data_IF_021103410253
#
_entry.id   IF_021103410253
#
_cell.length_a   1.000
_cell.length_b   1.000
_cell.length_c   1.000
_cell.angle_alpha   90.00
_cell.angle_beta   90.00
_cell.angle_gamma   90.00
#
_symmetry.space_group_name_H-M   'P 1'
#
loop_
_entity.id
_entity.type
_entity.pdbx_description
1 polymer ?
#
# COMPACT_ATOMS: atom_id res chain seq x y z
N UNK A 1 -11.45 36.41 -1.14
CA UNK A 1 -12.15 34.59 -1.35
C UNK A 1 -9.69 34.36 -1.03
N UNK A 2 -10.24 33.18 -0.91
CA UNK A 2 -8.73 32.60 -0.55
C UNK A 2 -9.18 32.02 -1.54
N UNK A 3 -7.53 31.52 -1.97
CA UNK A 3 -7.44 30.66 -3.18
C UNK A 3 -7.25 28.81 -3.02
N UNK A 4 -6.98 28.24 -3.60
CA UNK A 4 -7.13 26.94 -3.52
C UNK A 4 -6.14 26.05 -4.01
N UNK A 5 -5.64 25.22 -2.86
CA UNK A 5 -4.77 23.77 -3.13
C UNK A 5 -5.05 22.82 -3.90
N UNK A 6 -3.98 22.38 -5.33
CA UNK A 6 -4.74 21.63 -5.72
C UNK A 6 -3.26 20.19 -5.79
N UNK A 7 -3.70 19.32 -5.58
CA UNK A 7 -2.96 18.47 -5.43
C UNK A 7 -3.05 17.38 -6.89
N UNK A 8 -1.76 17.47 -7.15
CA UNK A 8 -2.10 17.37 -8.98
C UNK A 8 -1.20 16.19 -8.76
N UNK A 9 -1.77 15.15 -9.36
CA UNK A 9 -1.40 13.64 -10.27
C UNK A 9 -0.29 14.30 -10.91
N UNK A 10 1.30 13.17 -11.39
CA UNK A 10 1.96 13.48 -11.95
C UNK A 10 2.48 12.23 -13.04
N UNK A 11 2.96 12.20 -14.36
CA UNK A 11 3.08 10.80 -14.67
C UNK A 11 4.55 10.47 -13.80
N UNK A 12 4.47 8.74 -13.91
CA UNK A 12 5.37 8.33 -13.19
C UNK A 12 6.17 7.39 -14.10
N UNK A 13 6.00 7.98 -15.48
CA UNK A 13 7.73 7.69 -16.38
C UNK A 13 7.01 7.92 -18.03
N UNK A 14 5.90 7.55 -18.01
CA UNK A 14 4.73 8.40 -19.73
C UNK A 14 4.51 9.51 -19.77
N UNK A 15 5.13 10.58 -19.85
CA UNK A 15 4.33 11.70 -19.89
C UNK A 15 2.94 11.67 -20.61
N UNK A 16 2.75 10.74 -21.37
CA UNK A 16 1.57 11.05 -22.34
C UNK A 16 0.49 10.29 -21.41
N UNK A 17 0.68 9.58 -20.26
CA UNK A 17 -0.09 9.66 -19.05
C UNK A 17 -0.80 10.94 -18.03
N UNK A 18 -0.41 11.85 -18.48
CA UNK A 18 -0.53 13.16 -17.81
C UNK A 18 -2.25 13.43 -18.44
N UNK A 19 -2.98 14.06 -17.21
CA UNK A 19 -4.24 14.23 -17.40
C UNK A 19 -4.94 15.30 -18.18
N UNK A 20 -5.64 15.67 -19.53
CA UNK A 20 -5.73 16.82 -19.57
C UNK A 20 -6.19 17.79 -18.67
N UNK A 21 -6.87 17.86 -17.41
CA UNK A 21 -6.99 18.84 -16.41
C UNK A 21 -5.62 18.82 -15.45
N UNK A 22 -4.76 17.72 -15.39
CA UNK A 22 -3.73 18.24 -14.75
C UNK A 22 -2.82 19.29 -15.34
N UNK A 23 -2.70 19.03 -16.59
CA UNK A 23 -2.11 20.41 -17.66
C UNK A 23 -3.14 21.55 -17.52
N UNK A 24 -4.65 21.87 -17.30
CA UNK A 24 -5.17 22.58 -17.70
C UNK A 24 -4.90 23.19 -15.79
N UNK A 25 -4.90 22.67 -15.13
CA UNK A 25 -4.42 22.99 -13.69
C UNK A 25 -3.44 23.92 -13.67
N UNK A 26 -2.21 22.86 -14.13
CA UNK A 26 -1.15 23.78 -13.62
C UNK A 26 -0.54 25.01 -14.11
N UNK A 27 -1.41 25.21 -15.89
CA UNK A 27 -1.69 26.19 -16.59
C UNK A 27 -2.58 27.66 -15.49
N UNK A 28 -3.72 27.32 -15.22
CA UNK A 28 -4.24 27.83 -13.96
C UNK A 28 -3.43 28.33 -13.28
N UNK A 29 -3.04 27.67 -12.29
CA UNK A 29 -2.57 28.28 -11.02
C UNK A 29 -1.57 29.35 -11.18
N UNK A 30 -1.52 30.09 -9.75
CA UNK A 30 -0.39 30.95 -9.75
C UNK A 30 1.01 30.49 -9.50
N UNK A 31 1.07 29.06 -8.53
CA UNK A 31 2.21 28.90 -8.33
C UNK A 31 2.16 27.46 -8.19
N UNK A 32 3.79 26.72 -8.16
CA UNK A 32 3.67 24.78 -7.98
C UNK A 32 4.55 24.48 -7.14
N UNK A 33 4.17 24.29 -6.09
CA UNK A 33 4.85 23.54 -5.08
C UNK A 33 5.60 22.33 -5.85
N UNK A 34 6.57 22.10 -6.00
CA UNK A 34 7.28 20.85 -6.09
C UNK A 34 8.39 20.40 -5.39
N UNK A 35 8.83 18.89 -5.15
CA UNK A 35 9.45 18.05 -4.55
C UNK A 35 11.03 18.37 -4.98
N UNK A 36 10.92 18.41 -6.16
CA UNK A 36 12.21 18.27 -6.95
C UNK A 36 11.70 19.57 -8.09
N UNK A 37 12.30 20.45 -8.27
CA UNK A 37 11.77 21.97 -9.08
C UNK A 37 12.52 21.81 -10.19
N UNK A 38 13.86 20.92 -10.11
CA UNK A 38 14.14 20.77 -12.03
C UNK A 38 13.95 19.26 -12.25
N UNK A 39 13.00 18.22 -11.79
CA UNK A 39 12.40 16.83 -12.52
C UNK A 39 11.19 18.09 -12.86
N UNK A 40 10.56 18.60 -12.08
CA UNK A 40 8.75 19.39 -12.26
C UNK A 40 8.65 20.44 -13.72
N UNK A 41 10.38 20.84 -13.76
CA UNK A 41 10.39 21.96 -14.40
C UNK A 41 10.32 21.06 -16.03
N UNK A 42 11.14 20.35 -15.79
CA UNK A 42 11.32 19.49 -17.24
C UNK A 42 9.70 19.19 -17.84
N UNK A 43 8.78 18.70 -16.32
CA UNK A 43 7.26 18.26 -16.95
C UNK A 43 6.68 19.32 -17.91
N UNK A 44 6.99 20.91 -16.84
CA UNK A 44 6.13 21.71 -17.76
C UNK A 44 6.77 22.69 -18.55
N UNK A 45 8.45 22.02 -18.71
CA UNK A 45 8.37 22.57 -20.27
C UNK A 45 8.41 21.48 -21.37
N UNK A 46 7.82 20.38 -21.29
CA UNK A 46 7.10 19.39 -22.17
C UNK A 46 5.76 19.88 -22.78
N UNK A 47 5.53 20.44 -21.68
CA UNK A 47 3.40 21.12 -21.51
C UNK A 47 3.77 22.55 -22.17
N UNK A 48 4.87 22.92 -22.11
CA UNK A 48 4.92 24.53 -22.79
C UNK A 48 4.34 25.55 -21.18
N UNK A 49 4.41 24.96 -19.84
CA UNK A 49 4.02 25.69 -19.18
C UNK A 49 4.73 26.35 -18.06
N UNK A 50 4.36 28.01 -18.03
CA UNK A 50 5.72 28.79 -17.42
C UNK A 50 4.75 29.19 -16.14
N UNK A 51 5.27 28.74 -15.20
CA UNK A 51 4.89 28.93 -13.70
C UNK A 51 5.65 29.42 -12.54
N UNK A 52 5.93 29.95 -11.49
CA UNK A 52 6.35 29.60 -10.71
C UNK A 52 6.60 28.68 -9.87
N UNK A 53 8.22 28.08 -9.17
CA UNK A 53 8.41 27.02 -8.71
C UNK A 53 8.54 27.26 -7.53
N UNK A 54 8.02 26.50 -6.27
CA UNK A 54 8.72 26.70 -4.48
C UNK A 54 9.07 25.33 -4.77
N UNK A 55 9.95 25.31 -3.88
CA UNK A 55 10.65 23.95 -3.34
C UNK A 55 9.70 23.54 -2.27
N UNK A 56 8.87 22.23 -2.32
CA UNK A 56 8.77 21.33 -1.29
C UNK A 56 9.14 20.08 -0.67
N UNK A 57 9.88 19.95 -0.05
CA UNK A 57 10.05 18.30 0.04
C UNK A 57 9.96 18.07 1.56
N UNK A 58 10.25 16.80 2.04
CA UNK A 58 10.24 16.09 3.04
C UNK A 58 10.67 17.08 4.07
N UNK A 59 11.50 17.25 4.14
CA UNK A 59 12.30 18.39 4.84
C UNK A 59 12.00 19.75 4.83
N UNK A 60 11.31 19.79 4.61
CA UNK A 60 10.83 21.79 4.51
C UNK A 60 10.35 22.01 5.54
N UNK A 61 10.83 22.83 5.84
CA UNK A 61 10.56 23.84 6.96
C UNK A 61 9.16 24.07 7.07
N UNK A 62 8.89 24.12 8.67
CA UNK A 62 7.27 24.45 9.10
C UNK A 62 7.19 26.06 8.03
N UNK A 63 8.01 26.92 8.06
CA UNK A 63 8.03 28.35 7.81
C UNK A 63 7.90 28.01 6.44
N UNK A 64 7.99 27.22 5.55
CA UNK A 64 8.09 27.18 4.28
C UNK A 64 6.56 26.92 3.85
N UNK A 65 5.93 25.99 4.60
CA UNK A 65 4.30 25.80 4.43
C UNK A 65 3.38 26.86 5.42
N UNK A 66 3.92 27.39 5.97
CA UNK A 66 3.18 28.46 6.44
C UNK A 66 3.17 30.07 5.56
N UNK A 67 4.40 29.87 4.80
CA UNK A 67 4.12 30.96 3.28
C UNK A 67 3.81 30.36 2.42
N UNK A 68 3.53 29.30 1.98
CA UNK A 68 2.69 28.66 0.94
C UNK A 68 1.37 29.13 1.16
N UNK A 69 0.67 28.27 2.46
CA UNK A 69 -0.44 28.43 3.00
C UNK A 69 -1.13 30.29 3.30
N UNK A 70 -0.15 31.22 3.63
CA UNK A 70 -0.09 32.81 3.29
C UNK A 70 -0.47 32.98 2.26
N UNK A 71 -0.05 32.85 1.09
CA UNK A 71 -0.22 33.05 -0.08
C UNK A 71 -1.62 32.37 -0.86
N UNK A 72 -2.20 31.55 -0.55
CA UNK A 72 -3.01 31.36 -0.57
C UNK A 72 -4.78 31.79 -0.02
N UNK A 73 -4.30 31.60 1.18
CA UNK A 73 -5.27 32.84 1.88
C UNK A 73 -5.10 33.75 1.18
N UNK A 74 -4.39 34.65 1.09
CA UNK A 74 -4.27 35.84 -0.18
C UNK A 74 -4.53 35.76 -1.24
N UNK A 75 -5.78 34.69 -2.05
CA UNK A 75 -6.39 33.88 -3.01
C UNK A 75 -5.55 33.92 -4.15
N UNK A 76 -3.94 33.70 -3.94
CA UNK A 76 -3.09 32.87 -4.57
C UNK A 76 -3.75 31.09 -4.89
N UNK A 77 -4.08 30.27 -6.33
CA UNK A 77 -4.06 29.09 -6.16
C UNK A 77 -2.71 28.74 -6.33
N UNK A 78 -2.62 27.25 -5.52
CA UNK A 78 -1.26 26.70 -5.51
C UNK A 78 -1.19 24.93 -6.12
N UNK A 79 -1.02 24.23 -7.18
CA UNK A 79 -0.34 23.28 -7.01
C UNK A 79 0.74 22.68 -6.10
N UNK A 80 0.05 21.42 -5.74
CA UNK A 80 0.96 20.71 -5.30
C UNK A 80 1.34 19.05 -6.08
N UNK A 81 2.80 19.21 -6.44
CA UNK A 81 3.35 18.12 -7.46
C UNK A 81 4.57 17.50 -6.75
N UNK A 82 4.33 15.58 -6.97
CA UNK A 82 5.72 15.30 -6.81
C UNK A 82 6.50 14.90 -7.82
N UNK A 83 7.82 14.25 -7.69
CA UNK A 83 8.46 13.94 -8.34
C UNK A 83 7.94 12.93 -9.72
N UNK A 84 7.05 11.69 -9.45
CA UNK A 84 6.28 10.92 -9.80
C UNK A 84 4.92 10.57 -9.04
N UNK A 85 3.90 10.53 -9.86
CA UNK A 85 2.37 9.66 -9.36
C UNK A 85 1.96 11.25 -8.49
N UNK A 86 1.03 10.35 -7.52
CA UNK A 86 -0.04 10.83 -6.96
C UNK A 86 0.60 11.53 -5.24
N UNK A 87 1.27 12.99 -5.57
CA UNK A 87 1.43 13.83 -3.93
C UNK A 87 1.08 12.98 -3.03
N UNK A 88 1.81 13.13 -1.33
CA UNK A 88 0.86 12.93 -0.31
C UNK A 88 0.87 11.03 -0.21
N UNK A 89 1.08 10.03 -1.14
CA UNK A 89 1.44 8.93 -1.26
C UNK A 89 3.18 8.57 -1.28
N UNK A 90 3.37 8.36 -0.21
CA UNK A 90 5.00 8.01 -0.12
C UNK A 90 5.74 9.26 -0.87
N UNK A 91 4.80 10.49 -0.66
CA UNK A 91 6.00 11.55 -0.85
C UNK A 91 5.05 12.82 0.02
N UNK A 92 5.90 13.83 -0.06
CA UNK A 92 5.76 15.15 0.60
C UNK A 92 4.56 15.30 -0.06
N UNK A 93 4.13 16.23 1.10
CA UNK A 93 2.54 17.36 1.05
C UNK A 93 1.77 16.81 2.03
N UNK A 94 1.27 16.10 2.94
CA UNK A 94 0.41 15.52 3.92
C UNK A 94 0.57 16.68 4.65
N UNK A 95 1.68 17.59 5.18
CA UNK A 95 1.51 18.69 6.14
C UNK A 95 1.48 19.81 5.69
N UNK A 96 1.10 20.10 4.49
CA UNK A 96 0.63 21.08 3.54
C UNK A 96 -0.78 20.82 3.77
N UNK A 97 -1.10 20.17 2.86
CA UNK A 97 -2.28 19.70 3.27
C UNK A 97 -3.32 19.94 4.44
N UNK A 98 -2.62 19.44 5.66
CA UNK A 98 -2.89 19.11 7.18
C UNK A 98 -3.20 20.91 7.51
N UNK A 99 -2.33 21.47 7.03
CA UNK A 99 -2.42 23.28 7.51
C UNK A 99 -3.15 24.20 6.76
N UNK A 100 -3.88 23.49 5.25
CA UNK A 100 -4.71 23.86 4.23
C UNK A 100 -6.20 23.83 5.31
N UNK A 101 -6.06 22.85 5.48
CA UNK A 101 -7.47 22.25 6.11
C UNK A 101 -7.89 23.26 7.67
N UNK A 102 -6.84 23.13 8.07
CA UNK A 102 -6.73 23.77 9.42
C UNK A 102 -7.20 25.35 9.58
N UNK A 103 -6.57 25.88 7.90
CA UNK A 103 -6.93 27.04 8.08
C UNK A 103 -8.13 27.91 6.98
N UNK A 104 -8.88 26.38 7.25
CA UNK A 104 -9.96 26.66 6.13
C UNK A 104 -9.35 26.96 4.28
N UNK A 105 -8.91 26.95 4.05
CA UNK A 105 -8.35 26.84 2.68
C UNK A 105 -8.45 25.37 2.25
N UNK A 106 -9.31 25.50 1.00
CA UNK A 106 -10.09 24.47 0.23
C UNK A 106 -8.95 23.16 -0.68
N UNK A 107 -9.23 22.02 -0.77
CA UNK A 107 -8.40 21.67 -1.06
C UNK A 107 -8.88 20.71 -1.95
N UNK A 108 -8.23 20.62 -3.51
CA UNK A 108 -8.84 19.85 -4.53
C UNK A 108 -7.78 18.85 -5.29
N UNK A 109 -8.45 17.44 -5.59
CA UNK A 109 -7.98 16.52 -5.80
C UNK A 109 -7.93 16.24 -7.30
N UNK A 110 -6.74 16.68 -8.27
CA UNK A 110 -6.74 16.04 -9.89
C UNK A 110 -6.11 15.07 -10.04
N UNK A 111 -7.14 13.83 -9.97
CA UNK A 111 -6.44 12.71 -9.78
C UNK A 111 -5.22 12.24 -11.17
N UNK A 112 -4.64 11.28 -11.08
CA UNK A 112 -2.96 10.95 -12.25
C UNK A 112 -2.32 10.22 -11.98
N UNK A 113 -1.75 9.48 -12.53
CA UNK A 113 -0.86 7.82 -12.47
C UNK A 113 -0.70 7.68 -10.97
N UNK A 114 -0.69 6.52 -10.75
CA UNK A 114 -0.25 6.17 -9.73
C UNK A 114 0.59 4.35 -9.53
N UNK A 115 1.73 4.55 -9.53
CA UNK A 115 2.45 2.84 -9.95
C UNK A 115 1.99 1.75 -8.76
N UNK A 116 1.42 1.96 -7.65
CA UNK A 116 0.48 1.28 -6.46
C UNK A 116 -0.74 0.78 -7.72
N UNK A 117 -1.57 1.56 -7.63
CA UNK A 117 -2.58 1.15 -8.59
C UNK A 117 -2.71 0.50 -10.16
N UNK A 118 -1.51 0.95 -10.85
CA UNK A 118 -1.38 0.21 -12.26
C UNK A 118 -0.77 -1.26 -11.78
N UNK A 119 0.38 -1.32 -10.82
CA UNK A 119 1.02 -2.46 -10.48
C UNK A 119 0.07 -3.98 -10.13
N UNK A 120 -0.85 -3.04 -9.25
CA UNK A 120 -2.20 -3.76 -8.77
C UNK A 120 -3.13 -4.51 -9.92
N UNK A 121 -3.45 -4.10 -10.65
CA UNK A 121 -4.29 -3.77 -11.91
C UNK A 121 -3.42 -5.00 -12.83
N UNK A 122 -2.63 -4.92 -12.83
CA UNK A 122 -1.95 -6.48 -13.76
C UNK A 122 -0.74 -7.40 -13.06
N UNK A 123 -1.43 -7.37 -11.68
CA UNK A 123 -0.23 -7.77 -10.76
C UNK A 123 -0.72 -9.84 -11.22
N UNK A 124 -2.50 -10.05 -11.79
CA UNK A 124 -2.84 -10.98 -11.57
C UNK A 124 -2.83 -11.66 -10.34
N UNK A 125 -3.14 -11.17 -8.83
CA UNK A 125 -3.37 -11.49 -7.59
C UNK A 125 -4.40 -10.46 -7.63
N UNK A 126 -5.05 -11.37 -6.11
CA UNK A 126 -6.56 -10.66 -5.64
C UNK A 126 -6.35 -9.37 -5.59
N UNK A 127 -7.50 -8.50 -6.14
CA UNK A 127 -7.83 -7.13 -6.26
C UNK A 127 -8.65 -6.62 -5.53
N UNK A 128 -9.28 -7.37 -4.73
CA UNK A 128 -10.52 -7.21 -4.00
C UNK A 128 -9.68 -6.60 -2.55
N UNK A 129 -9.11 -6.57 -2.47
CA UNK A 129 -9.16 -6.24 -0.90
C UNK A 129 -7.37 -6.34 -0.66
N UNK A 130 -6.72 -4.80 -0.78
CA UNK A 130 -4.98 -4.90 -0.57
C UNK A 130 -5.06 -3.60 0.43
N UNK A 131 -3.37 -3.79 1.23
CA UNK A 131 -2.84 -2.88 1.83
C UNK A 131 -1.96 -2.27 1.23
N UNK A 132 -1.33 -1.07 1.06
CA UNK A 132 -0.26 -0.05 0.57
C UNK A 132 0.37 -0.34 1.79
N UNK A 133 1.63 -0.88 1.80
CA UNK A 133 2.78 -0.84 2.67
C UNK A 133 4.19 -0.15 2.68
N UNK A 134 4.35 1.00 1.38
CA UNK A 134 5.21 1.52 1.07
C UNK A 134 6.54 1.19 1.01
N UNK A 135 7.72 1.66 1.34
CA UNK A 135 9.11 1.26 1.66
C UNK A 135 9.08 1.15 2.31
N UNK A 136 9.33 -0.37 2.75
CA UNK A 136 10.38 -0.74 4.43
C UNK A 136 11.75 0.01 4.57
N UNK A 137 12.07 0.21 5.85
CA UNK A 137 12.16 0.66 6.83
C UNK A 137 13.71 0.03 6.28
N UNK A 138 14.55 1.33 5.75
CA UNK A 138 16.31 0.88 5.83
C UNK A 138 16.63 0.29 6.87
N UNK A 139 16.25 1.06 8.41
CA UNK A 139 16.66 0.22 9.76
C UNK A 139 15.81 -1.10 9.86
N UNK A 140 17.11 -2.36 9.57
CA UNK A 140 16.69 -3.57 10.17
C UNK A 140 15.49 -3.84 11.29
N UNK A 141 15.63 -3.47 12.23
CA UNK A 141 14.26 -3.64 13.53
C UNK A 141 13.33 -3.15 12.94
N UNK A 142 13.14 -1.99 12.71
CA UNK A 142 12.03 -0.92 12.26
C UNK A 142 11.23 -2.07 10.85
N UNK A 143 11.83 -2.61 9.93
CA UNK A 143 11.80 -3.59 8.76
C UNK A 143 11.43 -4.88 8.95
N UNK A 144 12.15 -5.30 9.73
CA UNK A 144 11.54 -6.51 10.39
C UNK A 144 10.25 -6.67 11.43
N UNK A 145 10.13 -5.13 12.22
CA UNK A 145 8.83 -5.46 12.59
C UNK A 145 7.35 -4.99 11.91
N UNK A 146 7.58 -4.16 11.18
CA UNK A 146 6.42 -4.43 9.78
C UNK A 146 6.40 -5.21 9.44
N UNK A 147 7.38 -6.03 8.53
CA UNK A 147 7.10 -7.52 8.32
C UNK A 147 6.72 -8.16 8.95
N UNK A 148 6.61 -8.35 10.30
CA UNK A 148 6.33 -9.24 11.12
C UNK A 148 4.83 -9.13 11.44
N UNK A 149 4.76 -7.39 11.48
CA UNK A 149 3.17 -7.16 11.57
C UNK A 149 2.17 -7.30 10.46
N UNK A 150 2.81 -7.32 8.93
CA UNK A 150 1.86 -7.76 7.91
C UNK A 150 1.83 -8.99 7.83
N UNK A 151 2.90 -10.16 8.67
CA UNK A 151 2.86 -11.57 8.28
C UNK A 151 1.70 -12.52 7.62
N UNK A 152 0.63 -12.13 8.97
CA UNK A 152 -0.69 -12.38 8.64
C UNK A 152 -2.10 -11.76 8.09
N UNK A 153 -1.78 -10.57 7.15
CA UNK A 153 -2.30 -9.98 6.63
C UNK A 153 -3.33 -10.85 5.60
N UNK A 154 -4.98 -10.94 5.20
CA UNK A 154 -5.01 -11.67 4.54
C UNK A 154 -5.28 -10.90 3.16
N UNK A 155 -4.75 -9.43 3.21
CA UNK A 155 -5.06 -8.92 2.09
C UNK A 155 -3.84 -8.72 1.00
N UNK A 156 -4.31 -8.33 -0.05
CA UNK A 156 -2.76 -8.14 -1.21
C UNK A 156 -1.82 -7.08 -0.87
N UNK A 157 -0.85 -7.57 -0.32
CA UNK A 157 0.19 -6.52 -0.14
C UNK A 157 0.91 -5.85 -0.69
N UNK A 158 1.27 -4.25 -0.95
CA UNK A 158 1.55 -3.35 -1.89
C UNK A 158 2.93 -3.03 -1.47
N UNK A 159 4.18 -3.16 -2.03
CA UNK A 159 5.32 -2.20 -1.57
C UNK A 159 5.86 -1.91 -2.33
N UNK A 160 6.28 -0.26 -2.24
CA UNK A 160 7.50 -0.15 -3.17
C UNK A 160 8.87 -0.36 -2.78
N UNK A 161 10.36 -0.46 -3.71
CA UNK A 161 11.10 -0.68 -3.92
C UNK A 161 12.51 -0.37 -4.67
N UNK A 162 13.44 0.20 -3.93
CA UNK A 162 14.81 0.50 -5.04
C UNK A 162 15.77 -0.23 -5.50
N UNK A 163 16.15 -0.67 -6.11
CA UNK A 163 16.72 -1.85 -6.71
C UNK A 163 17.62 -2.37 -6.14
N UNK A 164 18.60 -1.54 -5.40
CA UNK A 164 19.83 -1.69 -4.47
C UNK A 164 19.35 -2.65 -3.25
N UNK A 165 18.21 -2.58 -3.30
CA UNK A 165 17.36 -2.75 -2.00
C UNK A 165 16.76 -4.26 -1.99
N UNK A 166 16.23 -4.64 -3.66
CA UNK A 166 15.18 -5.82 -3.93
C UNK A 166 15.65 -7.02 -3.58
N UNK A 167 16.68 -7.41 -3.74
CA UNK A 167 17.20 -9.22 -3.20
C UNK A 167 17.39 -8.93 -1.91
N UNK A 168 17.46 -8.19 -1.22
CA UNK A 168 17.77 -8.29 0.19
C UNK A 168 16.07 -8.79 0.82
N UNK A 169 15.30 -7.59 0.72
CA UNK A 169 13.89 -7.36 0.59
C UNK A 169 12.92 -8.77 0.45
N UNK A 170 13.48 -9.32 -0.67
CA UNK A 170 12.56 -10.37 -0.85
C UNK A 170 12.87 -11.55 -0.08
N UNK A 171 14.67 -11.55 0.65
CA UNK A 171 14.93 -12.35 1.42
C UNK A 171 14.36 -12.42 2.82
N UNK A 172 13.80 -11.40 3.53
CA UNK A 172 13.44 -11.16 4.55
C UNK A 172 12.26 -11.10 4.46
N UNK A 173 11.54 -10.81 3.51
CA UNK A 173 10.07 -11.57 2.59
C UNK A 173 9.75 -12.95 2.76
N UNK A 174 10.74 -13.59 2.53
CA UNK A 174 10.76 -15.08 2.34
C UNK A 174 10.78 -15.82 3.73
N UNK A 175 11.47 -14.83 4.41
CA UNK A 175 11.52 -15.30 6.12
C UNK A 175 10.23 -14.90 6.96
N UNK A 176 9.15 -13.98 6.47
CA UNK A 176 8.30 -13.41 7.42
C UNK A 176 7.41 -14.02 6.97
N UNK A 177 6.90 -13.99 5.46
CA UNK A 177 5.67 -14.07 4.97
C UNK A 177 5.90 -15.86 4.18
N UNK A 178 6.88 -16.57 4.04
CA UNK A 178 6.74 -17.83 3.90
C UNK A 178 7.03 -17.66 2.09
N UNK A 179 7.06 -18.19 1.37
CA UNK A 179 7.18 -18.87 -0.28
C UNK A 179 5.25 -18.39 -0.87
N UNK A 180 5.32 -16.99 -0.89
CA UNK A 180 3.88 -16.87 -1.17
C UNK A 180 3.96 -16.51 -2.63
N UNK A 181 3.25 -16.19 -3.41
CA UNK A 181 3.04 -15.21 -5.15
C UNK A 181 3.54 -14.11 -4.90
N UNK A 182 4.30 -13.70 -5.43
CA UNK A 182 4.36 -12.45 -5.70
C UNK A 182 4.66 -11.85 -7.27
N UNK A 183 4.38 -10.74 -7.58
CA UNK A 183 4.24 -10.04 -8.68
C UNK A 183 5.25 -8.64 -8.48
N UNK A 184 6.15 -8.70 -9.32
CA UNK A 184 7.37 -7.71 -9.43
C UNK A 184 7.23 -6.78 -10.92
N UNK A 185 6.52 -5.84 -10.41
CA UNK A 185 6.64 -4.83 -11.84
C UNK A 185 7.28 -3.71 -11.54
N UNK A 186 7.96 -3.68 -12.50
CA UNK A 186 9.44 -3.00 -12.99
C UNK A 186 8.92 -1.91 -13.85
N UNK A 187 9.64 -0.49 -13.62
CA UNK A 187 9.66 0.30 -14.90
C UNK A 187 8.30 0.36 -15.74
N UNK A 188 7.23 0.73 -14.62
CA UNK A 188 5.66 0.81 -14.95
C UNK A 188 5.87 1.85 -15.87
N UNK A 189 4.97 1.69 -17.16
CA UNK A 189 4.59 2.50 -18.49
C UNK A 189 6.17 3.18 -18.69
N UNK A 190 7.70 3.07 -18.52
CA UNK A 190 8.63 2.93 -19.23
C UNK A 190 8.64 2.26 -20.36
N UNK A 191 9.96 2.37 -21.10
CA UNK A 191 10.26 1.57 -22.28
C UNK A 191 10.62 0.23 -21.97
N UNK A 192 11.14 -0.16 -20.64
CA UNK A 192 11.49 -1.34 -20.11
C UNK A 192 10.80 -1.89 -19.13
N UNK A 193 9.03 -1.32 -19.47
CA UNK A 193 8.31 -2.09 -18.54
C UNK A 193 8.63 -3.17 -18.16
N UNK A 194 8.25 -4.10 -17.55
CA UNK A 194 8.51 -5.59 -16.93
C UNK A 194 7.48 -5.95 -16.00
N UNK A 195 6.69 -7.12 -16.34
CA UNK A 195 6.31 -7.42 -14.62
C UNK A 195 5.97 -9.31 -14.58
N UNK A 196 7.19 -9.54 -13.67
CA UNK A 196 7.40 -10.86 -13.45
C UNK A 196 6.35 -11.74 -12.41
N UNK A 197 5.28 -12.86 -12.56
CA UNK A 197 4.72 -12.82 -11.91
C UNK A 197 4.92 -14.64 -11.72
N UNK A 198 5.36 -15.05 -10.35
CA UNK A 198 6.56 -16.02 -9.26
C UNK A 198 6.15 -16.14 -8.42
N UNK A 199 6.88 -17.04 -7.55
CA UNK A 199 7.12 -17.00 -5.94
C UNK A 199 8.12 -16.25 -5.49
N UNK A 200 8.16 -15.97 -4.10
CA UNK A 200 9.12 -15.00 -3.58
C UNK A 200 10.68 -15.54 -3.41
N UNK A 201 10.72 -17.26 -3.39
CA UNK A 201 12.20 -18.15 -3.87
C UNK A 201 12.26 -18.35 -4.99
N UNK A 202 11.35 -17.96 -6.02
CA UNK A 202 11.95 -18.27 -7.66
C UNK A 202 12.10 -16.38 -8.18
N UNK A 203 11.66 -15.54 -7.40
CA UNK A 203 12.06 -14.18 -7.89
C UNK A 203 13.45 -13.70 -6.87
N UNK A 204 14.28 -14.48 -5.92
CA UNK A 204 15.29 -14.40 -5.11
C UNK A 204 16.58 -15.40 -6.34
N UNK A 205 16.21 -16.14 -6.33
CA UNK A 205 16.89 -17.03 -7.90
C UNK A 205 17.04 -16.17 -9.01
N UNK A 206 15.74 -15.78 -9.59
CA UNK A 206 16.19 -14.62 -10.64
C UNK A 206 17.25 -13.80 -10.92
N UNK A 207 16.50 -12.96 -9.12
CA UNK A 207 18.20 -11.63 -8.63
C UNK A 207 19.31 -11.86 -8.15
N UNK A 208 19.37 -13.42 -8.21
CA UNK A 208 20.67 -13.55 -7.70
C UNK A 208 21.95 -13.78 -8.90
N UNK A 209 21.21 -13.77 -10.02
CA UNK A 209 21.64 -14.06 -11.69
C UNK A 209 21.61 -12.45 -12.39
N UNK A 210 20.43 -11.59 -12.14
CA UNK A 210 20.05 -10.48 -12.85
C UNK A 210 20.02 -9.33 -12.18
N UNK A 211 21.00 -8.36 -12.22
CA UNK A 211 21.45 -6.91 -11.20
C UNK A 211 20.13 -6.08 -11.51
N UNK A 212 19.65 -6.02 -10.53
CA UNK A 212 17.81 -5.49 -10.38
C UNK A 212 18.46 -3.77 -10.77
N UNK A 213 17.53 -2.97 -11.51
CA UNK A 213 17.59 -2.05 -12.20
C UNK A 213 16.14 -0.99 -12.21
N UNK A 214 16.19 0.04 -12.01
CA UNK A 214 14.56 0.95 -11.97
C UNK A 214 14.16 0.89 -11.06
N UNK A 215 12.72 1.44 -11.13
CA UNK A 215 11.93 1.06 -9.80
C UNK A 215 10.97 -0.14 -10.23
N UNK A 216 10.58 -0.37 -8.85
CA UNK A 216 9.75 -1.64 -8.32
C UNK A 216 8.74 -1.57 -7.40
N UNK A 217 7.81 -2.03 -8.00
CA UNK A 217 6.81 -2.34 -7.39
C UNK A 217 6.23 -3.58 -7.07
N UNK A 218 6.29 -4.16 -5.77
CA UNK A 218 5.97 -5.47 -5.21
C UNK A 218 4.69 -5.87 -4.53
N UNK A 219 4.05 -6.79 -5.53
CA UNK A 219 2.75 -7.41 -5.06
C UNK A 219 2.48 -8.57 -4.81
N UNK A 220 2.14 -8.33 -3.73
CA UNK A 220 2.91 -9.69 -2.55
C UNK A 220 0.98 -10.19 -2.12
N UNK A 221 1.15 -11.55 -2.53
CA UNK A 221 -0.24 -12.23 -2.13
C UNK A 221 -0.38 -12.60 -0.61
N UNK A 222 -1.98 -12.13 -0.19
CA UNK A 222 -2.28 -12.17 1.33
C UNK A 222 -2.03 -13.40 2.13
N UNK A 223 -1.82 -13.17 2.87
CA UNK A 223 -1.84 -15.02 4.13
C UNK A 223 -2.99 -15.61 3.87
N UNK A 224 -2.83 -16.95 3.38
CA UNK A 224 -3.82 -17.89 3.32
C UNK A 224 -3.56 -18.86 4.24
N UNK A 225 -4.28 -18.56 5.59
CA UNK A 225 -4.29 -19.60 6.79
C UNK A 225 -4.40 -21.06 5.70
N UNK A 226 -3.57 -21.74 6.52
CA UNK A 226 -3.59 -23.35 6.12
C UNK A 226 -5.16 -23.51 6.03
N UNK A 227 -5.60 -24.41 4.64
CA UNK A 227 -6.96 -25.02 5.11
C UNK A 227 -6.69 -26.24 6.12
N UNK A 228 -8.00 -25.90 7.26
CA UNK A 228 -7.78 -27.16 7.72
C UNK A 228 -7.79 -28.35 7.05
N UNK A 229 -7.35 -28.90 6.61
CA UNK A 229 -7.68 -30.23 5.93
C UNK A 229 -7.59 -31.53 6.84
N UNK A 230 -7.16 -31.53 7.86
CA UNK A 230 -7.77 -32.56 8.78
C UNK A 230 -8.96 -32.71 9.19
N UNK A 231 -9.75 -33.71 8.98
CA UNK A 231 -10.75 -33.87 9.03
C UNK A 231 -10.94 -34.01 10.53
N UNK A 232 -11.07 -33.16 11.52
CA UNK A 232 -10.76 -33.05 12.40
C UNK A 232 -11.97 -34.23 12.75
N UNK A 233 -11.56 -35.15 13.94
CA UNK A 233 -12.88 -36.58 13.71
C UNK A 233 -13.63 -36.06 14.48
N UNK A 234 -15.01 -36.29 14.62
CA UNK A 234 -15.91 -35.92 15.70
C UNK A 234 -15.77 -36.16 16.85
N UNK A 235 -15.15 -37.23 17.67
CA UNK A 235 -13.80 -37.78 18.74
C UNK A 235 -12.86 -36.22 19.16
N UNK A 236 -12.44 -35.81 18.34
CA UNK A 236 -11.19 -35.16 18.26
C UNK A 236 -11.71 -33.41 18.65
N UNK A 237 -13.23 -32.94 17.73
CA UNK A 237 -13.82 -32.09 18.00
C UNK A 237 -14.91 -31.51 19.56
N UNK A 238 -15.45 -32.75 19.94
CA UNK A 238 -15.90 -33.63 21.68
C UNK A 238 -14.58 -33.33 22.45
N UNK A 239 -13.86 -33.25 22.19
CA UNK A 239 -12.60 -33.44 23.32
C UNK A 239 -11.98 -32.17 23.38
N UNK A 240 -11.89 -31.22 22.15
CA UNK A 240 -12.10 -29.90 22.54
C UNK A 240 -13.40 -28.84 22.62
N UNK A 241 -14.29 -29.20 22.78
CA UNK A 241 -15.63 -29.01 23.68
C UNK A 241 -15.71 -29.27 25.41
N UNK A 242 -15.12 -30.59 25.37
CA UNK A 242 -14.72 -30.67 27.25
C UNK A 242 -13.69 -30.35 27.31
N UNK A 243 -12.92 -29.93 26.66
CA UNK A 243 -11.97 -29.13 27.37
C UNK A 243 -12.02 -27.55 27.62
N UNK A 244 -12.91 -26.56 26.79
CA UNK A 244 -13.83 -25.60 26.66
C UNK A 244 -14.57 -25.92 28.43
N UNK A 245 -15.54 -26.55 28.56
CA UNK A 245 -16.11 -26.88 29.50
C UNK A 245 -15.29 -27.05 30.71
N UNK A 246 -14.19 -27.85 30.99
CA UNK A 246 -13.74 -27.82 32.21
C UNK A 246 -13.15 -26.61 32.42
N UNK A 247 -12.90 -25.59 31.48
CA UNK A 247 -12.20 -24.11 31.69
C UNK A 247 -13.18 -23.12 32.19
N UNK A 248 -14.37 -23.24 32.14
CA UNK A 248 -15.48 -22.84 33.34
C UNK A 248 -16.54 -22.40 31.67
N UNK A 249 -16.55 -22.44 30.57
CA UNK A 249 -17.72 -22.77 29.40
C UNK A 249 -18.87 -23.43 29.56
N UNK A 250 -19.60 -22.33 29.28
CA UNK A 250 -21.32 -23.20 29.49
C UNK A 250 -21.01 -23.90 27.97
N UNK A 251 -21.76 -25.16 28.31
CA UNK A 251 -22.03 -26.25 26.85
C UNK A 251 -21.80 -25.53 25.46
N UNK A 252 -23.32 -25.27 25.70
CA UNK A 252 -23.64 -24.36 24.23
C UNK A 252 -22.52 -22.98 23.51
N UNK A 253 -21.91 -22.42 24.75
CA UNK A 253 -20.95 -21.23 24.15
C UNK A 253 -19.43 -22.21 24.01
N UNK A 254 -19.32 -23.32 24.58
CA UNK A 254 -18.42 -24.16 24.33
C UNK A 254 -18.28 -24.69 22.61
N UNK A 255 -19.58 -25.62 22.64
CA UNK A 255 -19.62 -25.97 21.25
C UNK A 255 -19.85 -25.13 20.06
N UNK A 256 -20.05 -23.78 20.09
CA UNK A 256 -20.04 -22.65 19.77
C UNK A 256 -18.66 -21.86 19.10
N UNK A 257 -18.18 -22.23 20.02
CA UNK A 257 -16.43 -21.89 19.71
C UNK A 257 -15.76 -23.20 18.99
N UNK A 258 -16.17 -24.15 19.76
CA UNK A 258 -15.31 -25.54 18.62
C UNK A 258 -15.66 -25.43 17.51
N UNK A 259 -16.93 -25.39 17.18
CA UNK A 259 -17.28 -24.94 15.76
C UNK A 259 -16.57 -24.41 14.88
N UNK A 260 -16.62 -23.25 15.44
CA UNK A 260 -15.60 -22.64 14.74
C UNK A 260 -14.19 -22.82 14.15
N UNK A 261 -13.12 -23.31 15.25
CA UNK A 261 -12.21 -24.47 14.69
C UNK A 261 -12.01 -26.03 13.97
N UNK A 262 -13.39 -26.13 14.12
CA UNK A 262 -13.15 -27.88 14.00
C UNK A 262 -14.21 -27.80 12.48
N UNK A 263 -15.06 -26.50 12.01
CA UNK A 263 -15.71 -26.73 10.79
C UNK A 263 -17.45 -27.39 11.08
N UNK A 264 -17.32 -27.92 12.19
CA UNK A 264 -18.50 -29.19 12.36
C UNK A 264 -19.74 -27.89 12.84
N UNK A 265 -21.01 -28.17 12.50
CA UNK A 265 -22.10 -27.51 13.39
C UNK A 265 -22.54 -27.34 14.47
N UNK A 266 -22.36 -26.34 15.51
CA UNK A 266 -22.52 -26.48 16.69
C UNK A 266 -24.01 -27.44 16.80
N UNK A 267 -24.90 -27.22 16.59
CA UNK A 267 -25.97 -28.66 16.43
C UNK A 267 -25.71 -29.63 16.79
N UNK A 268 -24.45 -30.46 15.59
CA UNK A 268 -24.10 -31.92 15.55
C UNK A 268 -23.36 -32.23 16.73
N UNK A 269 -22.08 -30.81 17.47
CA UNK A 269 -21.32 -30.93 18.55
C UNK A 269 -22.39 -30.93 19.52
N UNK A 270 -23.32 -30.51 19.55
CA UNK A 270 -24.26 -30.36 20.97
C UNK A 270 -24.74 -31.69 20.99
N UNK A 271 -25.31 -31.99 20.07
CA UNK A 271 -26.75 -33.44 19.96
C UNK A 271 -25.53 -34.63 20.29
N UNK A 272 -23.93 -34.56 19.91
CA UNK A 272 -23.02 -35.69 20.46
C UNK A 272 -22.41 -35.59 21.61
N UNK A 273 -22.35 -34.49 22.25
CA UNK A 273 -21.41 -34.27 23.41
C UNK A 273 -22.94 -34.79 24.69
N UNK A 274 -24.42 -34.49 24.14
CA UNK A 274 -25.67 -35.15 25.02
C UNK A 274 -25.30 -36.63 24.87
N UNK A 275 -24.68 -37.08 23.74
CA UNK A 275 -25.10 -38.65 23.47
C UNK A 275 -24.25 -39.38 24.05
N UNK A 276 -22.73 -38.58 24.32
CA UNK A 276 -21.81 -39.02 24.76
C UNK A 276 -21.39 -38.93 26.72
N UNK A 277 -22.71 -38.26 27.61
CA UNK A 277 -22.88 -37.80 28.55
C UNK A 277 -24.19 -39.70 28.68
N UNK A 278 -24.64 -40.06 28.14
CA UNK A 278 -25.30 -41.13 28.42
C UNK A 278 -24.88 -42.53 28.30
N UNK A 279 -23.43 -42.82 27.99
CA UNK A 279 -22.64 -43.85 28.06
C UNK A 279 -21.81 -43.75 29.19
#
# INVERSE_FOLDING_TARGET
MSGILYVVGTPIGNLGDMTYRGVETLEKVDFICAEDTRVTLKLLNYFEIKKPLVSYHEHSSRQVSESIVNRILNGENCAVVSDAGMPCISDPGVDLIRMCIERDVKVEVVPGPTAMASAVAVSNISTSRFAFEGFLSVTKKQRYEHLQSAAKDTHTLIFYEAPHKLTATLKDMLEYFGDRKISICRELTKIHEEVIRTTISEAITYYETVNPKGEFVLVVEGYNPPEITEEITMEAALEQVKKLIENGSKPSDACKEAAKLTGYKKSELYSALVNDDCD
#
